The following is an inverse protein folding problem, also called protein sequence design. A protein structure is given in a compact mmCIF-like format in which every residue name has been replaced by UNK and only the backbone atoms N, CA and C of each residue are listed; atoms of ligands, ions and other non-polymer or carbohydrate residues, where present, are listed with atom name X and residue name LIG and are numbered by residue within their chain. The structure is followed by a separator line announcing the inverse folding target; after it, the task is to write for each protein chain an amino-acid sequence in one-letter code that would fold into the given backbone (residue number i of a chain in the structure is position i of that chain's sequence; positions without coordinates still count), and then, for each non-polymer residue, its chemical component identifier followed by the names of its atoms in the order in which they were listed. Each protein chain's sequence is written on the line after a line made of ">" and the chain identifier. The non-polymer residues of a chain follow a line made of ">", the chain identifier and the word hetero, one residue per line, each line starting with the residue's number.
data_IF_985063626305
#
_entry.id   IF_985063626305
#
_cell.length_a   1.000
_cell.length_b   1.000
_cell.length_c   1.000
_cell.angle_alpha   90.00
_cell.angle_beta   90.00
_cell.angle_gamma   90.00
#
_symmetry.space_group_name_H-M   'P 1'
#
loop_
_entity.id
_entity.type
_entity.pdbx_description
1 polymer ?
#
# COMPACT_ATOMS: atom_id res chain seq x y z
N UNK A 1 -23.60 17.36 -7.12
CA UNK A 1 -23.20 17.15 -6.85
C UNK A 1 -23.57 15.70 -5.55
N UNK A 2 -23.81 16.20 -4.74
CA UNK A 2 -24.16 15.43 -3.44
C UNK A 2 -25.42 14.14 -3.41
N UNK A 3 -26.12 14.79 -4.83
CA UNK A 3 -27.22 14.02 -5.29
C UNK A 3 -26.92 12.46 -5.68
N UNK A 4 -25.88 12.52 -6.51
CA UNK A 4 -25.62 11.62 -7.32
C UNK A 4 -24.72 10.21 -6.24
N UNK A 5 -23.71 10.56 -5.40
CA UNK A 5 -23.29 9.52 -4.67
C UNK A 5 -24.22 9.02 -3.59
N UNK A 6 -25.53 9.98 -2.83
CA UNK A 6 -26.47 9.57 -2.60
C UNK A 6 -27.44 8.35 -3.05
N UNK A 7 -27.75 8.52 -4.57
CA UNK A 7 -28.12 7.84 -5.84
C UNK A 7 -26.89 6.26 -5.77
N UNK A 8 -26.08 6.47 -6.28
CA UNK A 8 -25.30 5.46 -6.16
C UNK A 8 -25.26 4.80 -4.88
N UNK A 9 -25.38 5.08 -3.96
CA UNK A 9 -25.43 4.40 -2.44
C UNK A 9 -26.88 3.63 -2.66
N UNK A 10 -28.09 4.65 -2.79
CA UNK A 10 -29.25 4.05 -2.38
C UNK A 10 -29.73 2.80 -3.63
N UNK A 11 -28.73 3.06 -4.97
CA UNK A 11 -28.74 2.26 -5.95
C UNK A 11 -28.30 0.68 -5.24
N UNK A 12 -27.49 1.13 -4.85
CA UNK A 12 -26.39 -0.35 -4.15
C UNK A 12 -27.63 -0.53 -2.89
N UNK A 13 -28.13 0.04 -2.41
CA UNK A 13 -28.80 -0.41 -1.37
C UNK A 13 -30.49 -1.31 -1.98
N UNK A 14 -30.98 -0.59 -3.52
CA UNK A 14 -32.52 -0.88 -3.74
C UNK A 14 -32.42 -2.83 -4.28
N UNK A 15 -31.18 -2.76 -4.79
CA UNK A 15 -31.55 -4.33 -5.43
C UNK A 15 -31.05 -5.41 -4.63
N UNK A 16 -31.11 -5.09 -2.79
CA UNK A 16 -30.90 -6.58 -1.81
C UNK A 16 -32.06 -6.51 -1.06
N UNK A 17 -33.03 -5.90 -1.41
CA UNK A 17 -34.40 -5.67 -0.05
C UNK A 17 -34.76 -7.32 -0.26
N UNK A 18 -34.66 -8.39 -1.28
CA UNK A 18 -35.06 -9.82 -0.67
C UNK A 18 -33.92 -10.59 -0.24
N UNK A 19 -33.62 -10.81 0.70
CA UNK A 19 -32.75 -11.89 0.95
C UNK A 19 -32.65 -12.34 2.60
N UNK A 20 -33.15 -12.90 3.39
CA UNK A 20 -32.87 -13.62 4.83
C UNK A 20 -31.80 -12.64 5.28
N UNK A 21 -32.00 -12.78 6.59
CA UNK A 21 -31.68 -12.01 7.88
C UNK A 21 -30.75 -13.01 8.79
N UNK A 22 -28.95 -13.45 7.49
CA UNK A 22 -28.14 -14.06 8.09
C UNK A 22 -27.61 -12.42 9.55
N UNK A 23 -26.89 -12.99 10.88
CA UNK A 23 -26.54 -12.49 11.41
C UNK A 23 -25.43 -11.86 11.02
N UNK A 24 -25.36 -10.16 10.93
CA UNK A 24 -23.87 -9.08 10.61
C UNK A 24 -22.94 -10.20 11.47
N UNK A 25 -22.22 -10.76 10.48
CA UNK A 25 -20.39 -11.67 10.42
C UNK A 25 -19.45 -10.35 10.96
N UNK A 26 -18.63 -9.92 11.62
CA UNK A 26 -18.26 -9.08 12.10
C UNK A 26 -16.60 -9.66 12.56
N UNK A 27 -15.73 -9.09 11.57
CA UNK A 27 -14.48 -9.35 11.43
C UNK A 27 -13.67 -7.99 11.93
N UNK A 28 -12.61 -8.52 12.38
CA UNK A 28 -11.56 -7.22 12.89
C UNK A 28 -10.42 -7.78 13.27
N UNK A 29 -9.11 -6.69 13.04
CA UNK A 29 -7.86 -7.00 13.30
C UNK A 29 -7.55 -5.81 13.74
N UNK A 30 -6.42 -6.07 14.98
CA UNK A 30 -5.51 -4.97 15.67
C UNK A 30 -3.97 -5.58 14.90
N UNK A 31 -3.61 -4.40 14.74
CA UNK A 31 -2.39 -4.60 14.66
C UNK A 31 -1.03 -3.34 15.13
N UNK A 32 -0.11 -3.80 16.12
CA UNK A 32 0.90 -3.15 17.01
C UNK A 32 2.16 -3.04 16.75
N UNK A 33 3.10 -2.16 15.72
CA UNK A 33 4.19 -2.16 15.34
C UNK A 33 5.14 -1.43 16.29
N UNK A 34 6.20 -1.65 16.52
CA UNK A 34 7.44 -0.92 17.07
C UNK A 34 8.91 -1.08 16.19
N UNK A 35 9.72 -0.21 16.12
CA UNK A 35 10.75 -0.12 15.50
C UNK A 35 11.61 0.52 16.30
N UNK A 36 12.48 0.13 16.49
CA UNK A 36 14.10 0.83 16.54
C UNK A 36 14.79 1.11 15.35
N UNK A 37 15.25 2.22 15.29
CA UNK A 37 15.60 2.12 13.61
C UNK A 37 17.64 3.06 14.62
N UNK A 38 18.09 2.93 13.24
CA UNK A 38 19.45 3.29 13.75
C UNK A 38 20.31 3.98 12.58
N UNK A 39 21.02 4.66 12.47
CA UNK A 39 21.47 5.43 11.59
C UNK A 39 23.27 4.76 11.52
N UNK A 40 23.94 4.23 11.10
CA UNK A 40 24.84 3.85 11.69
C UNK A 40 25.97 4.08 11.58
N UNK A 41 25.94 5.05 10.49
CA UNK A 41 26.38 6.04 9.94
C UNK A 41 27.21 7.37 10.78
N UNK A 42 25.79 8.31 11.26
CA UNK A 42 26.12 9.59 11.64
C UNK A 42 25.51 9.13 13.44
N UNK A 43 25.05 7.87 13.46
CA UNK A 43 24.79 7.40 14.99
C UNK A 43 23.29 8.06 15.09
N UNK A 44 22.46 8.86 14.62
CA UNK A 44 20.84 9.01 15.06
C UNK A 44 20.15 7.79 14.61
N UNK A 45 19.38 8.23 15.92
CA UNK A 45 18.19 7.08 16.71
C UNK A 45 16.98 7.34 16.81
N UNK A 46 15.76 6.69 16.31
CA UNK A 46 14.79 7.27 16.14
C UNK A 46 14.24 5.65 16.79
N UNK A 47 12.44 5.74 17.59
CA UNK A 47 11.86 4.62 17.80
C UNK A 47 10.09 5.71 17.11
N UNK A 48 9.85 4.53 16.27
CA UNK A 48 8.93 4.72 15.69
C UNK A 48 7.77 3.39 15.83
N UNK A 49 6.31 3.89 16.16
CA UNK A 49 5.20 3.11 16.63
C UNK A 49 4.11 3.39 15.56
N UNK A 50 3.71 2.14 15.27
CA UNK A 50 2.38 2.11 14.40
C UNK A 50 1.04 1.49 15.43
N UNK A 51 -0.13 2.06 15.39
CA UNK A 51 -1.22 1.35 15.67
C UNK A 51 -2.32 1.73 14.54
N UNK A 52 -2.94 -0.26 14.50
CA UNK A 52 -3.83 0.02 13.30
C UNK A 52 -5.35 -1.25 14.16
N UNK A 53 -6.49 -0.12 14.05
CA UNK A 53 -7.80 -1.29 14.05
C UNK A 53 -8.42 -1.14 12.68
N UNK A 54 -8.47 -2.32 12.35
CA UNK A 54 -9.51 -2.93 11.12
C UNK A 54 -11.06 -3.43 11.88
N UNK A 55 -12.08 -2.98 10.71
CA UNK A 55 -13.24 -4.18 10.82
C UNK A 55 -14.21 -4.23 9.73
N UNK A 56 -14.72 -5.56 9.11
CA UNK A 56 -15.65 -5.84 8.34
C UNK A 56 -16.76 -6.26 8.82
N UNK A 57 -18.23 -5.45 8.51
CA UNK A 57 -19.28 -5.69 8.84
C UNK A 57 -19.87 -6.28 7.67
N UNK A 58 -20.46 -7.54 7.63
CA UNK A 58 -21.12 -7.85 6.56
C UNK A 58 -22.81 -7.04 6.89
N UNK A 59 -23.30 -6.69 6.51
CA UNK A 59 -24.64 -5.90 6.22
C UNK A 59 -25.71 -6.65 5.79
N UNK A 60 -25.69 -7.04 4.07
CA UNK A 60 -26.26 -7.69 3.78
C UNK A 60 -25.64 -8.85 2.51
N UNK A 61 -26.26 -9.81 1.94
CA UNK A 61 -25.92 -10.68 0.75
C UNK A 61 -25.02 -9.82 -0.55
N UNK A 62 -23.83 -10.26 0.10
CA UNK A 62 -22.59 -9.89 -0.73
C UNK A 62 -22.34 -8.52 -0.32
N UNK A 63 -22.60 -7.81 0.66
CA UNK A 63 -22.27 -6.41 1.34
C UNK A 63 -21.40 -6.53 2.18
N UNK A 64 -20.63 -5.52 2.53
CA UNK A 64 -19.80 -5.41 3.72
C UNK A 64 -19.37 -3.80 3.79
N UNK A 65 -19.51 -3.35 5.59
CA UNK A 65 -18.86 -1.95 5.20
C UNK A 65 -17.31 -2.72 5.92
N UNK A 66 -16.41 -1.78 5.67
CA UNK A 66 -14.95 -1.68 5.52
C UNK A 66 -14.41 -0.76 6.52
N UNK A 67 -13.54 -0.64 7.41
CA UNK A 67 -13.15 0.22 8.34
C UNK A 67 -11.99 0.13 8.52
N UNK A 68 -11.03 1.20 8.27
CA UNK A 68 -9.60 1.08 8.99
C UNK A 68 -9.02 2.21 9.40
N UNK A 69 -8.58 2.71 10.95
CA UNK A 69 -8.03 3.29 11.64
C UNK A 69 -6.44 3.28 11.97
N UNK A 70 -5.53 3.87 11.51
CA UNK A 70 -4.38 3.81 12.48
C UNK A 70 -3.64 5.14 13.10
N UNK A 71 -2.82 4.66 13.80
CA UNK A 71 -2.06 5.71 15.13
C UNK A 71 -0.53 6.07 15.08
N UNK A 72 0.18 6.88 14.44
CA UNK A 72 1.60 6.77 14.23
C UNK A 72 2.33 7.52 15.33
N UNK A 73 3.55 7.53 15.48
CA UNK A 73 3.83 8.13 16.78
C UNK A 73 5.65 8.01 16.65
N UNK A 74 6.15 9.27 16.89
CA UNK A 74 8.14 9.08 16.99
C UNK A 74 8.87 9.82 18.11
N UNK A 75 9.72 9.00 18.59
CA UNK A 75 10.75 9.40 19.57
C UNK A 75 11.74 9.51 18.72
N UNK A 76 12.83 11.31 19.12
CA UNK A 76 14.04 10.63 18.22
C UNK A 76 13.71 11.35 17.02
N UNK A 77 14.28 12.24 15.92
CA UNK A 77 14.29 12.49 15.23
C UNK A 77 14.50 11.73 13.70
N UNK A 78 13.81 12.08 12.65
CA UNK A 78 14.17 10.89 10.95
C UNK A 78 15.51 10.33 10.97
N UNK A 79 15.89 9.35 10.83
CA UNK A 79 17.33 9.08 11.00
C UNK A 79 17.98 8.96 9.59
N UNK A 80 17.10 9.15 8.77
CA UNK A 80 16.88 9.17 7.35
C UNK A 80 16.66 10.60 7.05
N UNK A 81 17.36 11.08 5.95
CA UNK A 81 16.70 12.38 4.72
C UNK A 81 16.56 12.05 3.29
N UNK A 82 15.98 10.87 2.83
CA UNK A 82 15.72 10.09 1.67
C UNK A 82 14.57 10.25 1.34
N UNK A 83 14.31 10.26 0.09
CA UNK A 83 12.63 10.01 -0.48
C UNK A 83 12.52 8.50 -0.16
N UNK A 84 13.47 7.51 -0.75
CA UNK A 84 13.46 6.30 -0.31
C UNK A 84 12.59 5.78 1.13
N UNK A 85 13.07 6.12 1.81
CA UNK A 85 12.48 6.20 3.23
C UNK A 85 12.64 5.01 3.86
N UNK A 86 13.58 4.44 4.91
CA UNK A 86 14.14 3.44 5.72
C UNK A 86 12.68 2.55 6.10
N UNK A 87 11.89 3.12 6.21
CA UNK A 87 10.34 2.38 7.14
C UNK A 87 9.29 2.89 6.18
N UNK A 88 8.52 1.93 5.93
CA UNK A 88 6.75 2.44 5.11
C UNK A 88 5.90 2.63 6.42
N UNK A 89 6.62 2.52 7.70
CA UNK A 89 5.81 3.72 9.05
C UNK A 89 6.02 4.65 8.54
N UNK A 90 5.73 5.57 8.16
CA UNK A 90 4.87 7.49 8.43
C UNK A 90 4.72 7.80 9.88
N UNK A 91 5.75 8.22 10.54
CA UNK A 91 5.41 8.60 11.83
C UNK A 91 5.72 10.46 11.97
N UNK A 92 6.41 11.25 11.30
CA UNK A 92 6.58 12.45 11.77
C UNK A 92 5.60 13.51 12.49
N UNK A 93 4.79 13.35 12.33
CA UNK A 93 4.02 14.47 12.63
C UNK A 93 3.16 14.00 13.71
N UNK A 94 3.95 12.32 14.08
CA UNK A 94 3.17 12.37 15.65
C UNK A 94 1.75 12.34 15.54
N UNK A 95 0.50 12.20 14.55
CA UNK A 95 -0.91 12.34 14.67
C UNK A 95 -1.19 10.80 15.28
N UNK A 96 -2.02 11.46 16.59
CA UNK A 96 -2.70 10.02 17.24
C UNK A 96 -3.76 9.57 16.88
N UNK A 97 -4.24 9.95 15.77
CA UNK A 97 -5.35 9.03 14.49
C UNK A 97 -5.37 9.40 13.27
N UNK A 98 -5.66 8.71 12.27
CA UNK A 98 -5.96 8.82 11.03
C UNK A 98 -6.94 7.56 10.61
N UNK A 99 -7.96 8.08 10.11
CA UNK A 99 -8.92 7.61 9.67
C UNK A 99 -8.75 7.01 7.57
N UNK A 100 -8.43 5.57 7.90
CA UNK A 100 -7.95 5.54 6.45
C UNK A 100 -8.84 4.92 5.26
N UNK A 101 -9.72 4.29 5.98
CA UNK A 101 -11.10 3.28 5.28
C UNK A 101 -12.28 3.50 5.89
N UNK A 102 -13.55 4.08 5.53
CA UNK A 102 -14.23 3.87 5.50
C UNK A 102 -15.34 3.60 4.23
N UNK A 103 -15.41 2.77 3.74
CA UNK A 103 -16.08 2.05 2.32
C UNK A 103 -16.90 1.13 2.78
N UNK A 104 -18.09 1.06 1.81
CA UNK A 104 -18.71 0.13 1.16
C UNK A 104 -18.91 -0.44 0.16
N UNK A 105 -18.61 -2.34 0.49
CA UNK A 105 -18.23 -2.86 -0.47
C UNK A 105 -19.43 -4.15 -1.03
N UNK A 106 -19.46 -4.62 -2.06
CA UNK A 106 -20.63 -4.99 -2.84
C UNK A 106 -19.82 -6.23 -3.88
N UNK A 107 -20.16 -7.42 -3.27
CA UNK A 107 -20.17 -8.29 -4.18
C UNK A 107 -21.25 -8.76 -5.36
N UNK A 108 -20.88 -8.30 -6.86
CA UNK A 108 -21.80 -9.48 -7.56
C UNK A 108 -21.48 -10.80 -8.26
N UNK A 109 -21.79 -11.89 -7.78
CA UNK A 109 -21.25 -13.06 -7.41
C UNK A 109 -20.07 -13.21 -6.89
N UNK A 110 -19.10 -14.12 -7.53
CA UNK A 110 -18.30 -14.22 -7.19
C UNK A 110 -17.01 -13.55 -7.98
N UNK A 111 -17.49 -12.85 -8.94
CA UNK A 111 -16.19 -12.08 -10.38
C UNK A 111 -16.43 -11.07 -10.32
N UNK A 112 -17.17 -10.43 -9.96
CA UNK A 112 -17.33 -8.72 -9.53
C UNK A 112 -17.67 -7.96 -8.13
N UNK A 113 -16.66 -6.58 -8.06
CA UNK A 113 -16.76 -6.26 -6.98
C UNK A 113 -16.82 -5.00 -7.18
N UNK A 114 -17.62 -3.92 -6.09
CA UNK A 114 -17.80 -2.80 -6.32
C UNK A 114 -17.61 -1.82 -4.68
N UNK A 115 -16.25 -1.04 -4.33
CA UNK A 115 -16.31 -0.67 -3.10
C UNK A 115 -16.36 1.01 -3.40
N UNK A 116 -16.90 1.30 -2.55
CA UNK A 116 -17.14 3.19 -2.53
C UNK A 116 -16.98 3.46 -1.24
N UNK A 117 -16.60 4.41 -0.47
CA UNK A 117 -16.57 5.42 0.47
C UNK A 117 -14.75 6.25 0.35
N UNK A 118 -14.12 6.48 1.97
CA UNK A 118 -12.56 6.67 2.14
C UNK A 118 -11.59 5.39 1.70
N UNK A 119 -11.12 5.43 1.04
CA UNK A 119 -10.38 4.63 0.71
C UNK A 119 -8.71 5.04 0.94
N UNK A 120 -7.60 3.74 0.76
CA UNK A 120 -6.37 3.70 0.45
C UNK A 120 -5.66 3.21 -1.21
N UNK A 121 -5.01 4.00 -1.54
CA UNK A 121 -4.78 3.13 -2.86
C UNK A 121 -3.46 2.08 -2.70
N UNK A 122 -2.76 2.45 -1.28
CA UNK A 122 -1.46 1.27 -1.37
C UNK A 122 -2.53 -0.09 -1.12
N UNK A 123 -3.40 -0.50 -0.65
CA UNK A 123 -3.91 -1.62 0.08
C UNK A 123 -4.71 -2.32 -1.15
N UNK A 124 -5.36 -1.31 -2.36
CA UNK A 124 -5.95 -2.20 -3.42
C UNK A 124 -5.01 -2.81 -4.64
N UNK A 125 -3.64 -1.92 -4.78
CA UNK A 125 -2.72 -2.01 -5.58
C UNK A 125 -1.47 -2.92 -5.21
N UNK A 126 -0.96 -2.47 -4.38
CA UNK A 126 0.90 -2.85 -4.31
C UNK A 126 1.00 -3.41 -3.00
N UNK A 127 0.39 -4.42 -2.76
CA UNK A 127 0.88 -4.57 -0.94
C UNK A 127 0.54 -6.25 -1.83
N UNK A 128 1.82 -7.06 -2.00
CA UNK A 128 1.86 -8.52 -2.53
C UNK A 128 2.97 -8.81 -0.73
N UNK A 129 2.65 -10.81 -1.22
CA UNK A 129 3.65 -11.56 -0.37
C UNK A 129 5.00 -11.20 -0.46
N UNK A 130 5.39 -10.22 -1.69
CA UNK A 130 6.80 -10.66 -1.78
C UNK A 130 7.34 -9.23 -1.46
N UNK A 131 6.38 -7.55 -1.51
CA UNK A 131 6.34 -6.39 -1.25
C UNK A 131 6.39 -6.31 0.07
N UNK A 132 5.51 -6.82 0.84
CA UNK A 132 4.98 -6.81 1.87
C UNK A 132 6.22 -7.64 2.67
N UNK A 133 7.06 -8.15 2.68
CA UNK A 133 8.42 -8.25 3.05
C UNK A 133 9.03 -7.34 3.95
N UNK A 134 9.23 -6.35 2.75
CA UNK A 134 10.46 -5.32 3.09
C UNK A 134 9.95 -4.08 4.01
N UNK A 135 10.45 -3.89 4.38
CA UNK A 135 10.62 -2.46 5.65
C UNK A 135 10.67 -1.06 4.98
N UNK A 136 11.24 -1.11 3.55
CA UNK A 136 11.51 0.09 2.92
C UNK A 136 10.25 0.77 2.50
N UNK A 137 9.91 2.37 2.33
CA UNK A 137 8.54 2.46 1.90
C UNK A 137 8.52 2.34 0.82
N UNK A 138 9.80 2.74 -0.68
CA UNK A 138 9.45 2.20 -2.08
C UNK A 138 8.27 0.84 -2.46
N UNK A 139 8.62 -0.14 -1.23
CA UNK A 139 8.26 -1.34 -1.76
C UNK A 139 6.67 -1.70 -1.55
N UNK A 140 6.04 -0.37 -0.66
CA UNK A 140 4.77 -0.56 -0.05
C UNK A 140 3.79 0.42 -1.05
N UNK A 141 5.01 1.68 -1.16
CA UNK A 141 4.21 2.85 -2.26
C UNK A 141 5.40 3.29 -3.46
N UNK A 142 4.69 2.93 -4.55
CA UNK A 142 5.36 3.23 -5.73
C UNK A 142 5.48 4.91 -5.61
N UNK A 143 7.63 5.28 -5.23
CA UNK A 143 7.89 6.57 -5.21
C UNK A 143 6.86 8.19 -6.55
N UNK A 144 6.64 7.05 -7.38
CA UNK A 144 5.93 8.03 -8.77
C UNK A 144 4.76 8.44 -8.35
N UNK A 145 4.46 7.87 -7.38
CA UNK A 145 2.52 8.45 -6.97
C UNK A 145 2.61 9.34 -5.78
N UNK A 146 3.36 8.39 -4.74
CA UNK A 146 3.45 9.72 -3.50
C UNK A 146 4.21 10.49 -3.36
N UNK A 147 5.42 10.69 -4.74
CA UNK A 147 5.44 12.03 -4.89
C UNK A 147 5.19 12.87 -6.14
N UNK A 148 4.60 12.15 -6.75
CA UNK A 148 3.80 13.28 -7.82
C UNK A 148 2.67 13.68 -7.83
N UNK A 149 1.37 13.05 -6.84
CA UNK A 149 0.84 13.30 -6.48
C UNK A 149 0.30 13.34 -5.02
N UNK A 150 -0.79 14.41 -4.58
CA UNK A 150 -1.31 14.62 -3.40
C UNK A 150 -2.07 13.56 -3.33
N UNK A 151 -1.91 11.91 -2.96
CA UNK A 151 -3.32 11.07 -2.93
C UNK A 151 -3.20 10.54 -1.83
N UNK A 152 -4.23 9.79 -1.86
CA UNK A 152 -4.45 8.72 -0.71
C UNK A 152 -4.02 7.68 -1.15
N UNK A 153 -2.62 7.72 -0.45
CA UNK A 153 -1.60 6.70 -0.05
C UNK A 153 -1.42 6.50 1.20
N UNK A 154 -0.80 5.94 1.80
CA UNK A 154 -0.31 5.61 3.47
C UNK A 154 0.45 7.36 3.88
N UNK A 155 0.04 7.55 4.78
CA UNK A 155 -1.04 7.49 6.05
C UNK A 155 -2.57 8.15 5.55
N UNK A 156 -2.67 8.29 4.77
CA UNK A 156 -4.10 9.05 3.97
C UNK A 156 -5.05 8.13 3.68
N UNK A 157 -6.39 8.35 3.63
CA UNK A 157 -7.38 7.90 2.43
C UNK A 157 -8.04 9.04 1.97
N UNK A 158 -9.01 8.65 0.39
CA UNK A 158 -9.87 9.72 -0.19
C UNK A 158 -10.62 8.95 -0.91
N UNK A 159 -12.00 9.73 -0.57
CA UNK A 159 -13.26 9.42 -1.49
C UNK A 159 -12.90 8.86 -2.73
N UNK A 160 -13.33 7.76 -2.91
CA UNK A 160 -13.06 7.27 -4.72
C UNK A 160 -14.21 5.79 -4.68
N UNK A 161 -13.80 5.15 -5.77
CA UNK A 161 -15.38 3.89 -6.17
C UNK A 161 -13.46 3.20 -6.68
N UNK A 162 -13.68 1.89 -6.10
CA UNK A 162 -13.07 0.95 -6.57
C UNK A 162 -13.42 -0.05 -7.11
N UNK A 163 -13.46 -0.80 -8.32
CA UNK A 163 -13.78 -1.82 -8.89
C UNK A 163 -12.69 -3.10 -9.11
N UNK A 164 -13.31 -4.27 -9.23
CA UNK A 164 -12.52 -5.24 -9.39
C UNK A 164 -13.28 -6.06 -10.15
N UNK A 165 -12.67 -6.84 -11.00
CA UNK A 165 -13.22 -8.16 -11.83
C UNK A 165 -11.81 -8.72 -12.99
N UNK A 166 -12.93 -10.41 -12.07
CA UNK A 166 -12.61 -12.13 -12.60
C UNK A 166 -12.88 -12.39 -13.64
N UNK A 167 -12.32 -11.81 -15.30
CA UNK A 167 -13.03 -12.52 -16.07
C UNK A 167 -13.27 -13.68 -16.28
N UNK A 168 -12.12 -14.39 -15.79
CA UNK A 168 -11.39 -16.19 -15.70
C UNK A 168 -10.39 -16.08 -14.58
N UNK A 169 -10.49 -17.24 -14.21
CA UNK A 169 -9.53 -18.01 -12.86
C UNK A 169 -8.24 -17.49 -13.20
N UNK A 170 -7.25 -16.80 -12.59
CA UNK A 170 -6.21 -15.67 -12.41
C UNK A 170 -6.05 -14.95 -13.26
N UNK A 171 -7.04 -14.23 -13.48
CA UNK A 171 -7.13 -12.85 -14.26
C UNK A 171 -7.71 -12.25 -13.51
N UNK A 172 -7.35 -10.50 -13.08
CA UNK A 172 -8.19 -9.92 -12.35
C UNK A 172 -7.89 -8.30 -12.65
N UNK A 173 -8.72 -7.66 -13.11
CA UNK A 173 -8.79 -6.86 -13.72
C UNK A 173 -9.24 -5.33 -12.36
N UNK A 174 -8.23 -4.40 -12.26
CA UNK A 174 -8.91 -3.07 -10.93
C UNK A 174 -8.94 -2.06 -11.79
N UNK A 175 -9.76 -1.18 -11.37
CA UNK A 175 -9.97 0.12 -11.51
C UNK A 175 -10.49 0.94 -10.19
N UNK A 176 -9.74 2.12 -10.07
CA UNK A 176 -10.45 3.16 -9.04
C UNK A 176 -10.19 4.56 -9.48
N UNK A 177 -10.95 5.15 -8.91
CA UNK A 177 -10.69 6.89 -8.90
C UNK A 177 -10.96 7.32 -8.05
N UNK A 178 -10.61 8.52 -7.70
CA UNK A 178 -10.66 8.83 -6.33
C UNK A 178 -10.20 10.30 -6.37
N UNK A 179 -10.73 11.02 -5.36
CA UNK A 179 -10.79 12.93 -5.21
C UNK A 179 -8.97 12.67 -5.01
N UNK A 180 -8.88 13.74 -6.40
CA UNK A 180 -6.94 14.40 -6.27
C UNK A 180 -6.07 15.03 -5.43
N UNK A 181 -7.26 14.94 -4.21
CA UNK A 181 -6.20 15.18 -3.28
C UNK A 181 -6.72 14.66 -2.07
N UNK A 182 -6.10 13.63 -1.01
CA UNK A 182 -6.33 13.27 0.15
C UNK A 182 -6.02 14.50 0.99
N UNK A 183 -6.70 14.06 2.48
CA UNK A 183 -6.43 14.90 3.21
C UNK A 183 -6.70 14.02 4.69
N UNK A 184 -5.79 15.00 6.07
CA UNK A 184 -5.78 14.16 7.14
C UNK A 184 -7.18 14.79 8.09
N UNK A 185 -7.89 16.01 7.53
CA UNK A 185 -8.95 17.05 7.84
C UNK A 185 -10.06 15.72 8.02
N UNK A 186 -10.31 15.40 8.66
CA UNK A 186 -11.70 14.29 8.80
C UNK A 186 -12.92 15.00 7.88
N UNK A 187 -13.20 16.45 8.12
CA UNK A 187 -14.21 17.22 7.19
C UNK A 187 -13.90 17.28 5.93
N UNK A 188 -12.56 16.80 5.59
CA UNK A 188 -12.17 17.55 4.02
C UNK A 188 -12.02 15.92 3.63
N UNK A 189 -11.58 14.76 3.93
CA UNK A 189 -11.31 13.39 3.71
C UNK A 189 -12.74 12.86 3.21
N UNK A 190 -14.15 13.67 3.53
CA UNK A 190 -15.40 12.91 2.81
C UNK A 190 -15.64 13.94 1.73
N UNK A 191 -15.29 14.69 1.17
CA UNK A 191 -15.34 15.17 -0.17
C UNK A 191 -14.42 15.08 -1.18
N UNK A 192 -16.06 14.79 -2.56
CA UNK A 192 -15.52 14.77 -3.76
C UNK A 192 -15.48 16.61 -4.43
N UNK A 193 -14.44 16.95 -4.69
CA UNK A 193 -14.08 18.14 -5.13
C UNK A 193 -13.44 17.96 -6.37
N UNK A 194 -14.09 17.28 -7.61
CA UNK A 194 -13.06 17.74 -8.90
C UNK A 194 -12.94 18.97 -9.33
N UNK A 195 -13.14 20.16 -8.91
CA UNK A 195 -12.93 21.58 -9.52
C UNK A 195 -12.01 21.96 -9.15
N UNK A 196 -11.79 21.87 -7.41
CA UNK A 196 -10.55 22.29 -6.52
C UNK A 196 -9.32 21.22 -6.53
N UNK A 197 -9.94 19.97 -6.33
CA UNK A 197 -8.72 18.93 -5.76
C UNK A 197 -8.72 18.02 -7.33
N UNK A 198 -9.42 18.22 -8.61
CA UNK A 198 -9.41 17.27 -9.68
C UNK A 198 -9.64 16.14 -9.22
N UNK A 199 -8.75 14.54 -10.15
CA UNK A 199 -9.08 13.79 -10.04
C UNK A 199 -7.82 12.82 -10.13
N UNK A 200 -7.99 11.68 -9.52
CA UNK A 200 -6.81 10.56 -9.62
C UNK A 200 -7.63 9.30 -10.50
N UNK A 201 -7.18 8.74 -11.34
CA UNK A 201 -7.25 7.29 -11.73
C UNK A 201 -6.25 6.12 -11.80
N UNK A 202 -6.42 5.19 -11.19
CA UNK A 202 -5.32 4.11 -10.89
C UNK A 202 -6.18 2.80 -11.43
N UNK A 203 -5.04 2.14 -12.58
CA UNK A 203 -5.66 0.47 -13.00
C UNK A 203 -4.98 -0.19 -13.12
N UNK A 204 -5.13 -1.52 -13.35
CA UNK A 204 -4.13 -2.54 -13.72
C UNK A 204 -4.79 -4.34 -14.25
N UNK A 205 -4.13 -4.36 -14.86
CA UNK A 205 -4.44 -6.05 -14.96
C UNK A 205 -3.50 -7.17 -14.56
N UNK A 206 -3.66 -7.93 -13.59
CA UNK A 206 -2.90 -9.04 -12.88
C UNK A 206 -3.38 -9.96 -13.56
N UNK A 207 -2.17 -11.19 -13.34
CA UNK A 207 -2.19 -12.34 -13.92
C UNK A 207 -1.72 -13.10 -13.04
N UNK A 208 -2.21 -14.38 -12.45
CA UNK A 208 -1.32 -15.01 -11.74
C UNK A 208 -1.80 -16.31 -12.44
N UNK A 209 -0.59 -17.14 -12.16
CA UNK A 209 -0.42 -18.90 -12.70
C UNK A 209 0.14 -19.51 -11.41
N UNK A 210 -0.69 -20.72 -10.94
CA UNK A 210 -0.46 -21.48 -9.82
C UNK A 210 0.89 -21.90 -10.13
N UNK A 211 1.40 -22.68 -8.90
CA UNK A 211 3.17 -23.31 -9.31
C UNK A 211 2.65 -24.50 -8.21
N UNK A 212 3.81 -24.72 -7.86
CA UNK A 212 3.75 -26.10 -6.76
C UNK A 212 4.38 -25.94 -5.65
N UNK A 213 4.48 -24.45 -5.30
CA UNK A 213 4.45 -24.17 -4.04
C UNK A 213 3.58 -23.16 -3.40
N UNK A 214 3.40 -22.83 -2.55
CA UNK A 214 1.95 -21.95 -2.20
C UNK A 214 2.34 -20.49 -2.86
N UNK A 215 3.34 -19.81 -3.10
CA UNK A 215 2.78 -18.73 -4.06
C UNK A 215 2.95 -18.46 -5.50
N UNK A 216 2.01 -18.03 -6.37
CA UNK A 216 2.07 -18.02 -7.60
C UNK A 216 2.69 -17.33 -8.24
N UNK A 217 2.69 -17.75 -9.43
CA UNK A 217 3.92 -16.44 -10.15
C UNK A 217 2.54 -15.66 -10.40
N UNK A 218 2.88 -14.58 -9.99
CA UNK A 218 1.90 -13.10 -10.61
C UNK A 218 2.36 -12.13 -11.27
N UNK A 219 1.87 -11.21 -12.32
CA UNK A 219 2.37 -10.30 -13.27
C UNK A 219 0.92 -9.53 -13.60
N UNK A 220 1.60 -8.39 -12.80
CA UNK A 220 0.47 -7.02 -12.85
C UNK A 220 1.28 -5.55 -13.86
N UNK A 221 0.10 -5.46 -14.89
CA UNK A 221 0.73 -3.88 -15.17
C UNK A 221 0.04 -3.24 -15.24
N UNK A 222 -0.04 -1.69 -14.79
CA UNK A 222 -0.46 -0.61 -14.29
C UNK A 222 -1.07 0.84 -14.78
N UNK A 223 -1.45 1.51 -14.87
CA UNK A 223 -1.88 3.13 -15.40
C UNK A 223 -2.38 3.61 -14.32
N UNK A 224 -1.79 5.07 -13.92
CA UNK A 224 -1.69 6.36 -13.65
C UNK A 224 -2.02 7.33 -14.10
N UNK A 225 -2.89 8.07 -14.13
CA UNK A 225 -4.00 9.30 -14.73
C UNK A 225 -3.99 10.48 -13.41
N UNK A 226 -3.64 11.61 -13.11
CA UNK A 226 -4.17 12.43 -12.47
C UNK A 226 -4.12 13.75 -13.19
N UNK A 227 -5.52 14.17 -12.97
CA UNK A 227 -5.36 16.26 -13.10
C UNK A 227 -5.84 16.12 -11.64
N UNK A 228 -4.60 16.95 -11.28
CA UNK A 228 -4.30 17.36 -9.68
C UNK A 228 -3.59 18.14 -9.44
N UNK A 229 -3.81 19.50 -7.97
CA UNK A 229 -2.95 20.66 -8.50
C UNK A 229 -2.04 20.30 -8.23
N UNK A 230 -0.83 21.40 -9.08
CA UNK A 230 0.33 21.43 -9.05
C UNK A 230 1.30 21.36 -7.99
N UNK A 231 2.31 21.16 -7.45
CA UNK A 231 3.03 21.08 -6.37
C UNK A 231 3.77 22.50 -6.50
N UNK A 232 3.43 23.67 -7.54
CA UNK A 232 4.39 24.69 -7.83
C UNK A 232 3.22 26.16 -6.97
N UNK A 233 2.01 25.66 -8.04
CA UNK A 233 1.18 26.60 -7.86
C UNK A 233 -0.16 25.86 -7.51
N UNK A 234 -0.33 25.35 -6.29
CA UNK A 234 -1.51 24.30 -5.79
C UNK A 234 -3.17 25.22 -6.44
N UNK A 235 -3.57 26.34 -7.21
CA UNK A 235 -4.20 26.71 -7.81
C UNK A 235 -4.61 26.07 -9.32
N UNK A 236 -3.77 25.58 -10.04
CA UNK A 236 -3.25 25.02 -11.05
C UNK A 236 -3.57 23.71 -11.02
N UNK A 237 -4.86 23.34 -11.75
CA UNK A 237 -4.70 21.76 -11.99
C UNK A 237 -3.49 21.17 -13.26
N UNK A 238 -2.94 20.21 -12.75
CA UNK A 238 -1.75 19.95 -14.15
C UNK A 238 -2.29 17.99 -13.94
N UNK A 239 -1.73 18.10 -15.37
CA UNK A 239 -1.99 16.23 -15.69
C UNK A 239 -0.91 15.78 -15.85
N UNK A 240 -1.10 14.48 -15.08
CA UNK A 240 0.10 13.65 -15.24
C UNK A 240 -0.65 12.07 -15.19
N UNK A 241 0.61 11.54 -15.94
CA UNK A 241 0.08 9.80 -16.50
C UNK A 241 1.31 9.19 -16.22
N UNK A 242 1.41 7.90 -15.79
CA UNK A 242 2.19 7.21 -15.54
C UNK A 242 1.99 5.41 -15.67
N UNK A 243 3.14 5.06 -15.93
CA UNK A 243 2.64 3.36 -16.18
C UNK A 243 3.44 2.67 -14.86
N UNK A 244 3.19 1.86 -14.51
CA UNK A 244 3.69 0.75 -13.15
C UNK A 244 3.85 -1.00 -13.70
N UNK A 245 4.29 -1.67 -13.20
CA UNK A 245 4.44 -3.09 -13.41
C UNK A 245 4.97 -3.68 -11.62
N UNK A 246 4.83 -5.14 -11.60
CA UNK A 246 4.82 -5.96 -10.95
C UNK A 246 4.75 -7.17 -11.01
N UNK A 247 6.18 -7.58 -10.61
CA UNK A 247 6.54 -9.39 -11.06
C UNK A 247 6.38 -10.14 -9.90
N UNK A 248 6.02 -11.52 -9.77
CA UNK A 248 6.66 -12.06 -8.48
C UNK A 248 6.30 -13.22 -9.45
N UNK A 249 8.06 -14.15 -9.52
CA UNK A 249 7.90 -15.29 -10.24
C UNK A 249 8.74 -16.68 -9.33
N UNK A 250 8.37 -17.25 -8.87
CA UNK A 250 8.57 -18.38 -8.38
C UNK A 250 10.00 -19.46 -9.13
N UNK A 251 11.18 -19.17 -8.84
CA UNK A 251 12.02 -19.61 -9.12
C UNK A 251 12.30 -21.25 -8.95
N UNK A 252 12.55 -21.14 -8.06
CA UNK A 252 12.85 -22.97 -7.08
C UNK A 252 12.42 -23.13 -5.83
N UNK A 253 12.28 -24.70 -5.78
CA UNK A 253 11.69 -24.90 -4.59
C UNK A 253 13.13 -25.78 -3.73
N UNK A 254 13.01 -25.90 -2.12
CA UNK A 254 14.19 -26.28 -1.83
C UNK A 254 13.36 -26.96 -0.91
N UNK A 255 12.77 -27.76 -0.90
CA UNK A 255 11.82 -29.02 0.26
C UNK A 255 10.86 -28.36 0.28
N UNK A 256 10.48 -27.40 1.24
CA UNK A 256 9.34 -26.18 1.50
C UNK A 256 9.50 -25.21 1.16
N UNK A 257 10.67 -25.02 1.23
CA UNK A 257 11.52 -23.33 1.12
C UNK A 257 11.17 -22.86 -0.31
N UNK A 258 10.45 -21.82 -0.79
CA UNK A 258 10.16 -21.62 -2.73
C UNK A 258 11.13 -19.72 -2.68
N UNK A 259 11.83 -19.80 -3.22
CA UNK A 259 12.58 -18.73 -3.95
C UNK A 259 11.83 -18.37 -4.81
N UNK A 260 11.13 -16.87 -4.41
CA UNK A 260 11.02 -16.21 -5.36
C UNK A 260 11.66 -14.73 -6.00
N UNK A 261 11.57 -14.28 -7.26
CA UNK A 261 12.36 -13.32 -8.19
C UNK A 261 10.95 -12.33 -7.82
N UNK A 262 11.80 -10.94 -7.15
CA UNK A 262 10.66 -9.82 -7.02
C UNK A 262 11.00 -8.80 -8.43
N UNK A 263 9.97 -8.45 -9.16
CA UNK A 263 10.48 -7.21 -9.98
C UNK A 263 9.45 -6.03 -10.17
N UNK A 264 9.74 -5.03 -9.59
CA UNK A 264 8.59 -3.64 -10.18
C UNK A 264 9.35 -2.32 -10.65
N UNK A 265 8.17 -1.55 -11.21
CA UNK A 265 8.53 -1.00 -12.18
C UNK A 265 8.07 0.65 -12.09
N UNK A 266 8.08 1.41 -12.22
CA UNK A 266 7.13 2.49 -12.74
C UNK A 266 7.86 3.71 -13.62
N UNK A 267 6.65 4.25 -14.52
CA UNK A 267 7.70 5.48 -14.87
C UNK A 267 6.48 6.62 -15.23
N UNK A 268 6.95 7.59 -15.36
CA UNK A 268 6.00 9.17 -15.69
C UNK A 268 6.12 9.35 -17.23
N UNK A 269 5.16 9.66 -17.89
CA UNK A 269 5.72 10.34 -19.36
C UNK A 269 5.97 12.06 -19.60
N UNK A 270 5.75 12.62 -18.34
CA UNK A 270 6.77 13.69 -18.19
C UNK A 270 7.91 13.31 -17.55
N UNK A 271 8.68 14.32 -17.90
CA UNK A 271 10.14 14.55 -17.44
C UNK A 271 10.59 15.57 -16.33
N UNK A 272 9.62 16.26 -16.54
CA UNK A 272 9.25 17.90 -15.21
C UNK A 272 8.56 17.55 -14.18
N UNK A 273 8.34 16.17 -13.36
CA UNK A 273 8.38 15.76 -12.23
C UNK A 273 9.20 15.56 -11.08
N UNK A 274 8.45 15.23 -9.97
CA UNK A 274 9.76 14.85 -8.71
C UNK A 274 9.93 13.74 -8.93
N UNK A 275 9.29 12.89 -9.31
CA UNK A 275 9.75 11.29 -9.67
C UNK A 275 9.81 11.35 -10.76
N UNK A 276 10.61 10.77 -11.51
CA UNK A 276 10.64 10.43 -13.03
C UNK A 276 10.41 9.29 -13.35
N UNK A 277 11.06 8.46 -12.68
CA UNK A 277 11.16 6.57 -12.54
C UNK A 277 11.75 5.72 -11.81
N UNK A 278 11.22 4.62 -11.36
CA UNK A 278 11.49 3.53 -10.47
C UNK A 278 11.78 2.37 -10.88
N UNK A 279 12.53 1.95 -10.19
CA UNK A 279 13.16 0.21 -10.87
C UNK A 279 13.04 -0.33 -9.60
N UNK A 280 12.49 -1.51 -8.92
CA UNK A 280 13.25 -2.72 -7.77
C UNK A 280 13.29 -3.85 -8.46
N UNK A 281 13.96 -4.65 -7.53
CA UNK A 281 14.27 -5.64 -8.15
C UNK A 281 15.30 -6.81 -6.93
N UNK A 282 14.49 -8.23 -6.45
CA UNK A 282 14.39 -8.53 -5.34
C UNK A 282 14.31 -10.47 -5.27
N UNK A 283 14.92 -10.68 -4.67
CA UNK A 283 14.78 -12.76 -4.31
C UNK A 283 14.28 -12.29 -2.15
N UNK A 284 13.26 -12.86 -2.78
CA UNK A 284 12.48 -13.71 -1.38
C UNK A 284 12.77 -14.87 -1.42
N UNK A 285 13.22 -15.51 -0.18
CA UNK A 285 12.99 -16.83 0.74
C UNK A 285 12.05 -16.88 1.48
N UNK A 286 10.59 -17.56 0.99
CA UNK A 286 9.36 -18.34 2.04
C UNK A 286 10.36 -19.43 2.88
N UNK A 287 9.21 -19.40 4.13
CA UNK A 287 9.34 -21.07 4.72
C UNK A 287 10.65 -21.61 4.91
N UNK A 288 11.48 -20.66 5.58
CA UNK A 288 13.25 -20.67 6.12
C UNK A 288 13.22 -21.77 7.38
N UNK A 289 14.17 -22.44 7.42
CA UNK A 289 14.32 -23.45 8.73
C UNK A 289 12.42 -23.86 8.96
N UNK A 290 12.07 -23.22 10.15
CA UNK A 290 10.65 -24.10 10.64
C UNK A 290 9.54 -24.20 9.87
N UNK A 291 9.97 -23.46 8.75
CA UNK A 291 8.21 -22.66 8.06
C UNK A 291 7.94 -21.31 8.54
N UNK A 292 8.50 -20.91 9.58
CA UNK A 292 8.16 -19.45 10.26
C UNK A 292 8.92 -18.28 9.81
N UNK A 293 9.82 -18.80 8.70
CA UNK A 293 10.75 -17.39 8.42
C UNK A 293 10.72 -17.36 7.23
N UNK A 294 10.45 -15.98 6.44
CA UNK A 294 10.82 -15.34 5.38
C UNK A 294 12.12 -14.50 5.53
N UNK A 295 12.88 -14.77 4.40
CA UNK A 295 14.20 -13.52 4.07
C UNK A 295 14.19 -12.97 2.84
N UNK A 296 14.27 -11.72 2.50
CA UNK A 296 14.58 -11.29 1.33
C UNK A 296 15.50 -10.15 1.44
N UNK A 297 16.12 -10.07 0.15
CA UNK A 297 16.86 -8.94 -0.56
C UNK A 297 16.61 -8.19 -1.56
N UNK A 298 16.35 -7.06 -1.62
CA UNK A 298 15.73 -6.07 -2.84
C UNK A 298 16.90 -4.94 -2.77
N UNK A 299 16.96 -4.75 -4.07
CA UNK A 299 17.66 -3.25 -4.32
C UNK A 299 16.67 -2.14 -5.63
N UNK A 300 16.22 -0.99 -4.76
CA UNK A 300 15.32 0.13 -5.39
C UNK A 300 16.43 0.93 -5.67
N UNK A 301 15.76 1.57 -6.84
CA UNK A 301 16.53 2.75 -7.28
C UNK A 301 15.21 4.26 -7.81
N UNK A 302 15.58 5.03 -7.64
CA UNK A 302 14.55 5.71 -8.34
C UNK A 302 15.66 7.42 -9.25
N UNK A 303 14.91 7.77 -10.01
CA UNK A 303 14.91 8.82 -10.76
C UNK A 303 14.04 10.09 -10.18
N UNK A 304 14.85 10.87 -9.27
CA UNK A 304 14.67 12.42 -8.88
C UNK A 304 14.77 13.17 -9.46
N UNK A 305 13.95 14.40 -9.69
CA UNK A 305 14.53 15.72 -10.06
C UNK A 305 15.82 15.83 -9.48
N UNK A 306 16.23 15.75 -8.15
CA UNK A 306 17.18 16.59 -7.77
C UNK A 306 18.76 15.81 -7.50
N UNK A 307 18.61 14.56 -8.18
CA UNK A 307 19.43 12.88 -8.10
C UNK A 307 19.19 11.88 -7.90
N UNK A 308 19.71 10.92 -8.36
CA UNK A 308 19.23 9.48 -8.53
C UNK A 308 19.62 9.08 -6.73
N UNK A 309 18.61 7.98 -6.51
CA UNK A 309 18.43 7.56 -4.75
C UNK A 309 18.95 5.84 -4.97
N UNK A 310 19.62 5.08 -4.56
CA UNK A 310 19.14 3.63 -4.35
C UNK A 310 19.26 3.47 -3.00
N UNK A 311 18.23 2.28 -2.64
CA UNK A 311 18.67 1.68 -1.61
C UNK A 311 18.67 -0.15 -1.39
N UNK A 312 19.48 -0.70 -0.67
CA UNK A 312 19.34 -1.78 -0.93
C UNK A 312 19.29 -2.60 0.67
N UNK A 313 18.00 -3.36 0.90
CA UNK A 313 17.27 -4.01 2.08
C UNK A 313 17.77 -5.37 2.04
N UNK A 314 18.42 -5.99 3.08
CA UNK A 314 18.37 -7.17 3.82
C UNK A 314 17.39 -7.21 4.81
N UNK A 315 16.21 -7.91 4.66
CA UNK A 315 15.84 -8.22 5.97
C UNK A 315 15.54 -10.00 6.44
N UNK A 316 14.72 -10.26 7.53
CA UNK A 316 14.46 -11.41 7.78
C UNK A 316 13.64 -11.47 8.64
N UNK A 317 11.96 -12.62 8.02
CA UNK A 317 10.74 -11.83 9.19
C UNK A 317 11.01 -13.41 10.23
N UNK A 318 10.88 -13.09 11.05
CA UNK A 318 10.56 -14.25 12.17
C UNK A 318 8.87 -14.09 12.65
N UNK A 319 8.00 -15.63 12.56
CA UNK A 319 7.14 -15.91 13.11
C UNK A 319 7.69 -16.39 14.59
N UNK A 320 7.63 -15.31 16.03
CA UNK A 320 7.81 -15.99 17.16
C UNK A 320 6.43 -17.10 17.78
N UNK A 321 5.51 -16.35 17.41
CA UNK A 321 4.27 -17.49 17.58
C UNK A 321 2.95 -16.92 16.56
N UNK A 322 1.85 -17.29 16.66
CA UNK A 322 1.24 -16.72 15.79
C UNK A 322 0.57 -15.51 15.47
N UNK A 323 0.81 -14.68 16.80
CA UNK A 323 0.70 -13.05 17.13
C UNK A 323 1.57 -12.37 16.97
N UNK A 324 2.78 -13.24 17.15
CA UNK A 324 4.18 -12.04 17.13
C UNK A 324 5.03 -12.25 16.32
N UNK A 325 5.51 -11.31 15.41
CA UNK A 325 6.49 -11.12 15.02
C UNK A 325 7.84 -10.51 15.31
N UNK A 326 9.07 -10.60 14.97
CA UNK A 326 10.35 -9.96 14.94
C UNK A 326 11.46 -9.59 13.36
N UNK A 327 11.48 -8.68 12.91
CA UNK A 327 12.34 -8.10 11.84
C UNK A 327 13.35 -7.45 11.70
N UNK A 328 14.43 -7.72 11.35
CA UNK A 328 15.44 -7.27 11.76
C UNK A 328 15.83 -7.16 10.49
N UNK A 329 16.15 -5.45 10.02
CA UNK A 329 17.04 -5.20 8.36
C UNK A 329 17.78 -4.09 8.34
N UNK A 330 18.57 -4.87 7.40
CA UNK A 330 19.42 -3.67 7.38
C UNK A 330 19.51 -3.04 5.78
N UNK A 331 19.87 -1.60 5.81
CA UNK A 331 19.76 -0.68 4.40
C UNK A 331 20.79 -0.39 3.92
N UNK A 332 21.50 0.11 3.11
CA UNK A 332 22.36 0.37 2.68
C UNK A 332 21.84 1.49 1.56
N UNK A 333 21.90 2.97 1.89
CA UNK A 333 20.95 3.63 0.91
C UNK A 333 22.88 4.60 0.22
N UNK A 334 22.05 4.55 -0.97
CA UNK A 334 23.24 5.92 -1.85
C UNK A 334 22.49 7.02 -2.47
N UNK A 335 22.95 8.00 -1.65
CA UNK A 335 21.99 8.91 -2.20
C UNK A 335 22.72 9.92 -2.86
N UNK A 336 22.77 11.17 -3.59
CA UNK A 336 23.35 11.78 -4.52
C UNK A 336 24.06 12.82 -3.98
N UNK A 337 23.85 12.94 -2.40
CA UNK A 337 25.07 13.83 -1.37
C UNK A 337 25.70 13.09 -0.70
N UNK A 338 25.03 12.57 0.24
CA UNK A 338 25.85 11.31 1.01
C UNK A 338 25.27 9.83 0.76
N UNK A 339 25.98 8.89 1.48
CA UNK A 339 25.88 7.70 1.68
C UNK A 339 25.62 6.55 3.02
N UNK A 340 24.72 6.33 3.38
CA UNK A 340 24.89 5.78 4.91
C UNK A 340 23.88 4.12 4.98
N UNK A 341 24.23 3.79 5.96
CA UNK A 341 24.16 2.16 6.63
C UNK A 341 23.09 2.44 7.64
N UNK A 342 21.83 2.05 7.39
CA UNK A 342 21.23 1.92 8.67
C UNK A 342 20.90 0.69 8.94
N UNK A 343 20.04 0.11 10.71
CA UNK A 343 19.59 -1.01 10.90
C UNK A 343 18.44 -0.70 11.04
N UNK A 344 17.43 -1.26 11.05
CA UNK A 344 16.29 -1.39 11.55
C UNK A 344 15.42 -2.55 12.27
N UNK A 345 14.86 -2.48 13.63
CA UNK A 345 14.44 -4.07 14.06
C UNK A 345 13.14 -3.63 14.59
N UNK A 346 11.85 -4.05 13.71
CA UNK A 346 11.03 -3.61 13.95
C UNK A 346 9.92 -5.15 14.45
N UNK A 347 8.92 -5.07 15.75
CA UNK A 347 8.25 -6.18 16.48
C UNK A 347 6.66 -5.71 16.42
N UNK A 348 6.28 -6.60 15.95
CA UNK A 348 5.16 -6.87 15.18
C UNK A 348 3.86 -7.73 16.28
N UNK A 349 2.81 -7.46 16.45
CA UNK A 349 1.62 -7.99 17.25
C UNK A 349 0.45 -7.92 16.23
N UNK A 350 -0.16 -9.12 16.06
CA UNK A 350 -0.97 -9.23 15.34
C UNK A 350 -2.38 -10.21 16.12
N UNK A 351 -3.42 -9.14 16.08
CA UNK A 351 -4.63 -9.99 16.88
C UNK A 351 -5.75 -9.84 15.59
N UNK A 352 -7.12 -10.82 15.48
CA UNK A 352 -7.66 -10.70 15.00
C UNK A 352 -8.85 -12.08 14.78
N UNK A 353 -9.67 -11.93 14.28
CA UNK A 353 -10.95 -13.18 14.05
C UNK A 353 -11.25 -13.42 13.19
N UNK A 354 -10.09 -12.32 11.46
CA UNK A 354 -10.47 -12.42 10.20
C UNK A 354 -9.11 -13.29 9.46
N UNK A 355 -8.96 -14.12 10.24
CA UNK A 355 -7.91 -15.28 9.88
C UNK A 355 -8.38 -16.22 8.91
#
# INVERSE_FOLDING_TARGET
>A
MYRILVGLVACLCGASAMSQTQAPRVGWNLTAMTEGQWNMTNGKTSWVNYLEAGVEVGLWKGAAFEGMAIATWQAGGAVDDDNLGLSNIYADENKPFRLMQASLRQSFGERFFVSAGLRNVDADYFTTPATGLFTGAADADYPILSLNYPLATFPLGAIGIHLEYLPIDGLTLKASVYNGVASDDFNRQFRFCPSSDGVFSIGCVSYEIPTKGEQAASYTLGYVHGKTPSSDDGSVLERETGFWGLLEQPLAMFGKSQLILLGQGAAMTRCDVACKGYWGGGLVMNRIARNDMTAGIVCNHMHFAEGDETDIECTIHCHLTSWLSVQPALHVMHHHKHNFVAGLLRVSLELGNNR
#
